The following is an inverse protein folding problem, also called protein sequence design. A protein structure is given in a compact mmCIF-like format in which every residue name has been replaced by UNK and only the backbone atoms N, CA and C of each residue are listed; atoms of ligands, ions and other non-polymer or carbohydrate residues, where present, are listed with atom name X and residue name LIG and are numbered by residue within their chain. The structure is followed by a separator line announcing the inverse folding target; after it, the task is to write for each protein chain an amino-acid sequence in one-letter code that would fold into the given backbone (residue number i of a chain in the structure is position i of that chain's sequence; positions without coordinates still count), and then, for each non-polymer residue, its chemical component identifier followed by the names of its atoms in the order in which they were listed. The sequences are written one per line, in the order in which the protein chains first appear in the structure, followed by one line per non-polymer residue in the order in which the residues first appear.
data_IF_631650637419
#
_entry.id   IF_631650637419
#
_cell.length_a   1.000
_cell.length_b   1.000
_cell.length_c   1.000
_cell.angle_alpha   90.00
_cell.angle_beta   90.00
_cell.angle_gamma   90.00
#
_symmetry.space_group_name_H-M   'P 1'
#
loop_
_entity.id
_entity.type
_entity.pdbx_description
1 polymer ?
#
# COMPACT_ATOMS: atom_id res chain seq x y z
N UNK A 1 -11.07 9.07 26.24
CA UNK A 1 -10.68 8.98 25.81
C UNK A 1 -10.54 8.79 24.06
N UNK A 2 -9.34 8.92 23.71
CA UNK A 2 -9.33 8.89 22.25
C UNK A 2 -10.19 10.23 21.43
N UNK A 3 -9.74 11.26 21.03
CA UNK A 3 -9.69 11.78 20.06
C UNK A 3 -8.64 11.80 19.35
N UNK A 4 -8.23 11.11 18.53
CA UNK A 4 -7.34 11.11 17.50
C UNK A 4 -7.66 12.51 16.14
N UNK A 5 -7.22 13.16 16.28
CA UNK A 5 -7.30 14.11 15.32
C UNK A 5 -6.13 13.63 14.60
N UNK A 6 -6.92 12.42 13.00
CA UNK A 6 -6.38 12.20 12.10
C UNK A 6 -6.20 13.21 10.93
N UNK A 7 -4.79 13.78 10.90
CA UNK A 7 -4.72 14.43 9.88
C UNK A 7 -4.54 13.58 8.32
N UNK A 8 -5.19 13.76 7.41
CA UNK A 8 -4.72 13.22 5.88
C UNK A 8 -3.76 14.14 5.29
N UNK A 9 -2.97 13.58 4.55
CA UNK A 9 -1.86 14.04 3.47
C UNK A 9 -2.89 13.49 1.91
N UNK A 10 -2.44 14.45 1.03
CA UNK A 10 -2.26 14.85 -0.56
C UNK A 10 -1.01 14.29 -0.69
N UNK A 11 -0.33 13.13 -1.11
CA UNK A 11 0.72 12.98 -1.36
C UNK A 11 0.53 12.85 -3.17
N UNK A 12 1.80 13.94 -3.59
CA UNK A 12 2.03 13.50 -5.24
C UNK A 12 3.35 12.48 -4.68
N UNK A 13 3.30 11.82 -5.97
CA UNK A 13 4.12 10.76 -6.64
C UNK A 13 5.24 11.83 -7.25
N UNK A 14 6.30 11.91 -6.79
CA UNK A 14 7.40 12.11 -7.12
C UNK A 14 7.81 11.15 -8.25
N UNK A 15 7.67 10.96 -9.83
CA UNK A 15 8.24 10.10 -10.91
C UNK A 15 9.51 9.55 -10.39
N UNK A 16 10.49 8.41 -9.76
CA UNK A 16 11.33 8.24 -10.09
C UNK A 16 11.62 8.56 -11.63
N UNK A 17 12.14 9.66 -12.02
CA UNK A 17 13.24 9.71 -13.11
C UNK A 17 14.51 9.04 -12.58
N UNK A 18 14.72 7.41 -13.02
CA UNK A 18 15.75 6.48 -13.10
C UNK A 18 17.26 7.75 -13.60
N UNK A 19 17.99 8.29 -12.37
CA UNK A 19 19.39 8.36 -12.68
C UNK A 19 19.55 7.40 -13.66
N UNK A 20 19.73 7.35 -14.50
CA UNK A 20 20.40 6.71 -15.84
C UNK A 20 22.82 7.10 -15.66
N UNK A 21 22.90 6.52 -14.99
CA UNK A 21 24.42 7.21 -15.02
C UNK A 21 24.91 6.41 -16.49
N UNK A 22 24.56 7.91 -17.34
CA UNK A 22 25.63 7.20 -18.84
C UNK A 22 27.00 7.21 -18.43
N UNK A 23 27.30 6.40 -18.48
CA UNK A 23 28.64 6.25 -18.66
C UNK A 23 29.07 6.27 -20.24
N UNK A 24 29.44 7.52 -20.38
CA UNK A 24 29.83 7.53 -21.72
C UNK A 24 31.40 6.39 -22.69
N UNK A 25 30.94 5.91 -23.18
CA UNK A 25 31.73 5.39 -23.95
C UNK A 25 31.72 5.55 -25.38
N UNK A 26 32.97 6.90 -26.06
CA UNK A 26 33.00 6.93 -27.52
C UNK A 26 33.61 5.36 -28.03
N UNK A 27 32.75 5.45 -29.69
CA UNK A 27 33.21 5.43 -30.64
C UNK A 27 32.06 5.70 -31.63
N UNK A 28 32.55 6.41 -32.73
CA UNK A 28 31.66 6.09 -33.92
C UNK A 28 32.18 5.30 -34.41
N UNK A 29 31.01 4.89 -35.57
CA UNK A 29 31.30 4.32 -36.51
C UNK A 29 29.63 4.25 -37.40
N UNK A 30 29.34 4.62 -38.68
CA UNK A 30 27.87 4.85 -39.54
C UNK A 30 29.06 4.04 -40.78
N UNK A 31 27.47 3.68 -41.82
CA UNK A 31 26.66 2.90 -42.15
C UNK A 31 27.04 1.84 -42.83
N UNK A 32 25.96 0.86 -42.92
CA UNK A 32 25.48 0.19 -44.05
C UNK A 32 23.84 -0.88 -44.17
N UNK A 33 23.07 -0.61 -44.83
CA UNK A 33 22.17 -1.54 -45.20
C UNK A 33 22.41 -2.09 -46.63
N UNK A 34 22.15 -3.01 -47.46
CA UNK A 34 20.71 -3.82 -47.31
C UNK A 34 21.10 -5.51 -47.41
N UNK A 35 19.90 -6.23 -47.10
CA UNK A 35 18.96 -6.72 -48.05
C UNK A 35 17.54 -7.42 -47.57
N UNK A 36 16.40 -7.30 -48.06
CA UNK A 36 14.95 -8.21 -47.79
C UNK A 36 15.08 -9.81 -47.98
N UNK A 37 14.19 -10.66 -47.26
CA UNK A 37 13.33 -11.56 -47.69
C UNK A 37 12.55 -11.97 -47.04
N UNK A 38 11.14 -12.11 -47.25
CA UNK A 38 9.89 -12.33 -46.73
C UNK A 38 10.02 -13.80 -46.25
N UNK A 39 9.18 -14.39 -44.92
CA UNK A 39 8.52 -15.11 -45.04
C UNK A 39 7.37 -14.70 -44.43
N UNK A 40 6.04 -15.84 -44.86
CA UNK A 40 4.01 -15.84 -44.17
C UNK A 40 4.31 -16.98 -43.21
N UNK A 41 3.61 -16.98 -42.34
CA UNK A 41 2.38 -17.51 -41.60
C UNK A 41 2.11 -17.09 -40.24
N UNK A 42 1.58 -16.89 -39.23
CA UNK A 42 0.01 -17.31 -39.38
C UNK A 42 -0.42 -17.37 -38.01
N UNK A 43 -1.73 -16.80 -37.47
CA UNK A 43 -2.59 -17.35 -36.20
C UNK A 43 -2.37 -17.17 -34.65
N UNK A 44 -2.28 -16.23 -33.85
CA UNK A 44 -3.71 -16.41 -33.41
C UNK A 44 -4.00 -15.54 -32.57
N UNK A 45 -5.46 -14.73 -33.13
CA UNK A 45 -5.83 -13.61 -31.83
C UNK A 45 -6.50 -13.93 -30.67
N UNK A 46 -6.70 -14.60 -29.72
CA UNK A 46 -7.02 -14.49 -28.85
C UNK A 46 -7.88 -13.41 -27.57
N UNK A 47 -9.04 -14.00 -28.75
CA UNK A 47 -10.29 -12.83 -27.41
C UNK A 47 -10.67 -13.91 -26.68
N UNK A 48 -9.81 -12.57 -25.66
CA UNK A 48 -10.08 -12.92 -24.08
C UNK A 48 -11.01 -11.51 -23.24
N UNK A 49 -12.48 -12.52 -23.06
CA UNK A 49 -14.00 -11.69 -22.79
C UNK A 49 -13.52 -10.88 -21.03
N UNK A 50 -13.80 -10.04 -21.51
CA UNK A 50 -14.33 -8.98 -20.23
C UNK A 50 -15.46 -9.34 -19.50
N UNK A 51 -16.21 -9.65 -18.70
CA UNK A 51 -17.56 -9.61 -18.22
C UNK A 51 -17.83 -8.45 -18.20
N UNK A 52 -18.98 -7.90 -18.73
CA UNK A 52 -19.25 -6.66 -18.87
C UNK A 52 -21.19 -6.82 -17.73
N UNK A 53 -20.79 -5.92 -16.78
CA UNK A 53 -21.70 -5.75 -15.85
C UNK A 53 -22.96 -5.19 -17.11
N UNK A 54 -24.06 -6.29 -16.94
CA UNK A 54 -25.08 -5.54 -17.53
C UNK A 54 -26.12 -5.02 -17.14
N UNK A 55 -25.80 -3.58 -17.94
CA UNK A 55 -27.45 -2.10 -18.00
C UNK A 55 -28.70 -2.80 -18.68
N UNK A 56 -29.56 -3.38 -17.72
CA UNK A 56 -30.91 -3.75 -18.06
C UNK A 56 -31.53 -2.26 -18.00
N UNK A 57 -32.19 -2.01 -19.05
CA UNK A 57 -33.20 -1.33 -19.72
C UNK A 57 -34.02 -0.67 -18.77
N UNK A 58 -34.53 0.41 -18.42
CA UNK A 58 -35.85 0.86 -18.10
C UNK A 58 -36.87 0.61 -18.83
N UNK A 59 -38.09 0.33 -17.99
CA UNK A 59 -39.40 0.56 -18.09
C UNK A 59 -40.38 0.71 -17.20
N UNK A 60 -41.04 1.34 -16.67
CA UNK A 60 -42.11 1.95 -15.69
C UNK A 60 -43.05 0.64 -15.45
N UNK A 61 -43.10 0.31 -14.24
CA UNK A 61 -44.68 -0.18 -14.07
C UNK A 61 -44.26 0.15 -12.03
N UNK A 62 -45.76 0.63 -11.63
CA UNK A 62 -45.52 1.13 -10.37
C UNK A 62 -46.14 -0.42 -9.28
N UNK A 63 -45.43 -0.97 -8.14
CA UNK A 63 -45.77 -1.62 -7.28
C UNK A 63 -45.48 -1.38 -6.06
N UNK A 64 -46.03 -0.93 -5.07
CA UNK A 64 -45.08 -0.62 -4.02
C UNK A 64 -44.90 -1.95 -3.00
N UNK A 65 -43.91 -2.40 -3.35
CA UNK A 65 -42.79 -3.45 -2.44
C UNK A 65 -41.90 -2.55 -1.77
N UNK A 66 -42.08 -2.66 -0.41
CA UNK A 66 -40.91 -2.06 0.77
C UNK A 66 -39.81 -2.33 0.12
N UNK A 67 -38.33 -1.59 -0.55
CA UNK A 67 -37.33 -2.07 -0.24
C UNK A 67 -36.39 -2.81 0.74
N UNK A 68 -36.19 -3.79 -0.05
CA UNK A 68 -35.35 -4.70 1.03
C UNK A 68 -34.19 -3.71 1.75
N UNK A 69 -34.21 -3.66 3.33
CA UNK A 69 -33.26 -3.02 4.12
C UNK A 69 -32.12 -3.74 3.83
N UNK A 70 -31.27 -2.59 3.30
CA UNK A 70 -29.51 -3.39 2.56
C UNK A 70 -29.26 -3.15 3.95
N UNK A 71 -29.13 -4.34 4.12
CA UNK A 71 -27.92 -4.85 5.80
C UNK A 71 -26.42 -4.37 5.19
N UNK A 72 -26.11 -3.27 6.16
CA UNK A 72 -24.64 -2.78 5.84
C UNK A 72 -24.03 -3.55 6.40
N UNK A 73 -22.95 -4.02 5.57
CA UNK A 73 -21.74 -5.03 6.12
C UNK A 73 -21.03 -4.02 7.37
N UNK A 74 -21.05 -4.78 8.84
CA UNK A 74 -20.12 -4.00 9.50
C UNK A 74 -18.60 -4.33 9.35
N UNK A 75 -18.47 -2.41 10.20
CA UNK A 75 -16.98 -2.60 10.12
C UNK A 75 -16.67 -3.46 11.47
N UNK A 76 -15.35 -3.81 11.44
CA UNK A 76 -14.84 -4.97 12.70
C UNK A 76 -13.50 -4.82 12.85
N UNK A 77 -13.26 -5.31 13.99
CA UNK A 77 -11.43 -5.67 13.98
C UNK A 77 -10.93 -6.97 14.48
N UNK A 78 -11.89 -7.72 13.59
CA UNK A 78 -11.46 -9.22 13.78
C UNK A 78 -11.18 -9.92 12.33
N UNK A 79 -9.80 -9.78 11.97
CA UNK A 79 -9.65 -10.32 11.09
C UNK A 79 -8.62 -11.50 10.97
N UNK A 80 -8.59 -12.55 10.48
CA UNK A 80 -7.78 -13.94 10.21
C UNK A 80 -7.27 -13.78 8.89
N UNK A 81 -5.71 -14.30 8.93
CA UNK A 81 -5.36 -14.53 7.68
C UNK A 81 -6.16 -15.89 6.56
N UNK A 82 -7.13 -16.43 7.43
CA UNK A 82 -7.87 -17.35 5.59
C UNK A 82 -8.75 -16.62 5.61
N UNK A 83 -9.24 -15.18 5.94
CA UNK A 83 -10.62 -14.39 5.54
C UNK A 83 -9.98 -13.96 4.24
N UNK A 84 -10.90 -13.67 3.18
CA UNK A 84 -10.71 -13.67 1.70
C UNK A 84 -10.57 -11.99 1.47
N UNK A 85 -9.72 -11.59 0.59
CA UNK A 85 -10.38 -10.10 0.54
C UNK A 85 -10.76 -9.86 -0.87
N UNK A 86 -12.25 -9.64 -0.84
CA UNK A 86 -12.76 -9.32 -1.75
C UNK A 86 -13.59 -8.31 -2.03
N UNK A 87 -13.20 -7.28 -1.79
CA UNK A 87 -13.45 -5.70 -1.71
C UNK A 87 -12.52 -4.59 -1.16
N UNK A 88 -13.27 -3.40 -1.12
CA UNK A 88 -12.77 -2.32 -0.42
C UNK A 88 -13.67 -1.22 -0.25
N UNK A 89 -14.06 -0.16 0.54
CA UNK A 89 -14.67 0.55 0.98
C UNK A 89 -13.63 2.02 1.19
N UNK A 90 -14.16 3.06 0.74
CA UNK A 90 -12.95 3.90 0.77
C UNK A 90 -14.13 5.49 1.09
N UNK A 91 -13.69 5.86 2.58
CA UNK A 91 -14.44 6.97 3.24
C UNK A 91 -14.21 8.42 2.78
N UNK A 92 -14.72 9.25 2.25
CA UNK A 92 -13.95 10.70 1.78
C UNK A 92 -13.72 11.49 2.55
N UNK A 93 -14.15 11.42 4.11
CA UNK A 93 -14.36 12.03 5.36
C UNK A 93 -12.79 11.61 5.71
N UNK A 94 -12.95 10.50 6.28
CA UNK A 94 -11.20 9.81 7.45
C UNK A 94 -10.37 9.75 6.11
N UNK A 95 -10.73 9.62 4.94
CA UNK A 95 -9.62 9.35 3.78
C UNK A 95 -8.84 7.79 4.13
N UNK A 96 -9.92 7.14 4.76
CA UNK A 96 -9.44 5.48 5.37
C UNK A 96 -10.14 4.07 4.02
N UNK A 97 -9.08 3.39 4.00
CA UNK A 97 -9.83 2.74 3.00
C UNK A 97 -9.82 1.40 4.09
N UNK A 98 -11.53 0.96 4.16
CA UNK A 98 -11.41 -0.87 4.78
C UNK A 98 -11.79 -1.59 3.77
N UNK A 99 -11.12 -3.15 3.70
CA UNK A 99 -11.42 -4.47 3.34
C UNK A 99 -12.46 -4.75 3.25
N UNK A 100 -12.96 -5.17 2.64
CA UNK A 100 -14.28 -6.29 2.31
C UNK A 100 -13.46 -7.79 2.21
N UNK A 101 -13.77 -8.36 3.44
CA UNK A 101 -13.53 -9.44 3.90
C UNK A 101 -14.30 -10.41 3.76
N UNK A 102 -14.47 -11.70 3.80
CA UNK A 102 -15.54 -13.03 3.47
C UNK A 102 -14.59 -14.03 4.55
N UNK A 103 -15.25 -14.37 5.50
CA UNK A 103 -14.88 -15.47 6.12
C UNK A 103 -15.02 -16.79 5.67
N UNK A 104 -14.13 -17.98 5.09
CA UNK A 104 -14.48 -19.25 4.91
C UNK A 104 -15.66 -20.26 5.46
N UNK A 105 -15.50 -19.94 6.32
CA UNK A 105 -15.93 -20.99 7.79
C UNK A 105 -17.50 -20.51 7.85
N UNK A 106 -17.91 -19.53 8.05
CA UNK A 106 -19.49 -18.66 8.00
C UNK A 106 -19.95 -17.91 7.13
N UNK A 107 -18.89 -17.30 6.04
CA UNK A 107 -19.75 -17.18 4.92
C UNK A 107 -19.78 -15.58 5.28
N UNK A 108 -19.76 -15.11 6.20
CA UNK A 108 -19.62 -14.09 6.73
C UNK A 108 -19.03 -12.50 6.53
N UNK A 109 -19.44 -11.41 6.17
CA UNK A 109 -18.42 -10.61 5.66
C UNK A 109 -18.56 -8.95 6.44
N UNK A 110 -17.55 -8.16 6.22
CA UNK A 110 -17.14 -7.58 7.35
C UNK A 110 -16.05 -6.41 6.30
N UNK A 111 -16.31 -5.50 7.02
CA UNK A 111 -15.24 -3.89 6.73
C UNK A 111 -13.95 -4.27 7.60
N UNK A 112 -12.75 -4.44 7.18
CA UNK A 112 -11.73 -4.39 8.39
C UNK A 112 -10.63 -3.52 7.53
N UNK A 113 -10.51 -2.50 8.80
CA UNK A 113 -9.21 -1.19 8.74
C UNK A 113 -7.83 -1.93 6.98
N UNK A 114 -7.70 -1.33 6.55
CA UNK A 114 -6.63 -1.81 5.44
C UNK A 114 -5.53 -1.75 6.14
N UNK A 115 -5.01 -0.95 7.00
CA UNK A 115 -3.91 -0.82 8.97
C UNK A 115 -3.97 -2.23 9.23
N UNK A 116 -4.87 -2.74 9.66
CA UNK A 116 -4.90 -3.91 10.68
C UNK A 116 -4.65 -5.33 9.94
N UNK A 117 -5.15 -5.29 8.57
CA UNK A 117 -4.59 -6.46 7.54
C UNK A 117 -3.09 -6.22 7.42
N UNK A 118 -2.81 -5.30 6.83
CA UNK A 118 -0.91 -4.65 6.70
C UNK A 118 -0.09 -5.28 8.40
N UNK A 119 -0.74 -4.73 9.35
CA UNK A 119 -0.39 -5.54 10.62
C UNK A 119 -0.12 -6.61 10.55
N UNK A 120 -1.40 -7.82 10.69
CA UNK A 120 -1.30 -9.24 10.42
C UNK A 120 -1.00 -10.19 9.96
N UNK A 121 -1.25 -10.03 8.37
CA UNK A 121 -1.12 -10.23 7.14
C UNK A 121 -0.47 -9.74 5.91
N UNK A 122 1.04 -8.79 6.21
CA UNK A 122 0.92 -8.11 4.83
C UNK A 122 0.82 -8.38 3.42
N UNK A 123 1.34 -9.62 3.63
CA UNK A 123 2.08 -10.39 2.11
C UNK A 123 0.48 -10.75 1.61
N UNK A 124 -0.70 -10.92 1.94
CA UNK A 124 -1.84 -10.97 1.91
C UNK A 124 -2.67 -9.53 1.25
N UNK A 125 -2.67 -8.39 2.07
CA UNK A 125 -3.09 -6.80 1.49
C UNK A 125 -2.12 -6.84 0.23
N UNK A 126 -0.59 -6.79 0.38
CA UNK A 126 -0.11 -6.57 -0.92
C UNK A 126 -0.37 -7.42 -1.90
N UNK A 127 -0.53 -8.63 -2.02
CA UNK A 127 -1.17 -9.79 -3.20
C UNK A 127 -2.53 -8.87 -3.80
N UNK A 128 -2.98 -8.40 -2.51
CA UNK A 128 -4.77 -8.14 -2.92
C UNK A 128 -4.57 -6.96 -4.05
N UNK A 129 -3.76 -5.86 -3.02
CA UNK A 129 -3.11 -4.72 -4.16
C UNK A 129 -2.77 -5.20 -5.55
N UNK A 130 -1.86 -5.71 -5.80
CA UNK A 130 -1.03 -6.30 -6.95
C UNK A 130 -2.20 -7.19 -7.75
N UNK A 131 -2.96 -7.52 -7.40
CA UNK A 131 -3.77 -8.74 -8.09
C UNK A 131 -4.48 -6.80 -9.19
N UNK A 132 -4.61 -5.68 -8.77
CA UNK A 132 -5.05 -4.89 -9.76
C UNK A 132 -4.16 -4.70 -10.33
N UNK A 133 -4.58 -4.24 -11.85
CA UNK A 133 -3.53 -3.95 -13.11
C UNK A 133 -3.05 -2.55 -12.68
N UNK A 134 -2.92 -1.53 -11.72
CA UNK A 134 -2.90 -0.38 -11.31
C UNK A 134 -2.39 -0.39 -10.04
N UNK A 135 -1.73 0.73 -9.49
CA UNK A 135 -1.28 1.03 -8.57
C UNK A 135 -2.55 1.38 -7.41
N UNK A 136 -2.66 0.63 -6.16
CA UNK A 136 -3.69 1.11 -5.08
C UNK A 136 -3.94 2.21 -5.09
N UNK A 137 -3.32 3.88 -5.17
CA UNK A 137 -4.39 4.98 -4.81
C UNK A 137 -5.07 4.90 -6.61
N UNK A 138 -4.65 4.24 -7.36
CA UNK A 138 -5.55 5.11 -9.09
C UNK A 138 -7.16 3.61 -8.84
N UNK A 139 -6.90 2.03 -7.86
CA UNK A 139 -7.91 1.74 -7.71
C UNK A 139 -8.87 2.03 -7.09
N UNK A 140 -7.78 2.62 -5.68
CA UNK A 140 -8.84 3.64 -4.75
C UNK A 140 -9.85 5.24 -5.44
N UNK A 141 -9.06 5.63 -5.89
CA UNK A 141 -8.71 7.33 -6.55
C UNK A 141 -8.62 8.03 -5.91
N UNK A 142 -8.01 8.01 -4.71
CA UNK A 142 -7.34 8.56 -3.50
C UNK A 142 -5.78 8.48 -4.15
N UNK A 143 -5.45 10.15 -4.00
CA UNK A 143 -4.30 10.96 -3.38
C UNK A 143 -3.46 10.63 -2.56
N UNK A 144 -4.47 10.28 -1.44
CA UNK A 144 -4.43 10.47 0.26
C UNK A 144 -3.49 9.17 0.91
N UNK A 145 -2.44 9.34 1.35
CA UNK A 145 -1.47 8.27 1.65
C UNK A 145 -1.69 8.47 3.20
N UNK A 146 -1.62 7.15 3.93
CA UNK A 146 -1.02 7.11 5.93
C UNK A 146 -0.05 6.72 6.08
N UNK A 147 0.76 6.98 7.13
CA UNK A 147 2.04 6.37 7.32
C UNK A 147 1.67 5.22 8.36
N UNK A 148 2.22 4.18 7.78
CA UNK A 148 2.35 3.07 8.95
C UNK A 148 3.20 2.54 9.10
N UNK A 149 4.25 3.28 8.96
CA UNK A 149 5.76 2.80 10.01
C UNK A 149 6.80 3.57 9.33
N UNK A 150 7.58 3.42 10.25
CA UNK A 150 9.39 4.39 10.47
C UNK A 150 10.06 3.60 10.14
N UNK A 151 11.03 2.93 9.17
CA UNK A 151 11.61 1.84 8.86
C UNK A 151 13.45 2.36 9.15
N UNK A 152 13.41 3.19 8.69
CA UNK A 152 14.86 3.87 8.44
C UNK A 152 15.04 5.34 8.84
N UNK A 153 16.10 5.87 9.60
CA UNK A 153 16.50 6.94 9.41
C UNK A 153 17.78 7.63 8.84
N UNK A 154 17.93 8.91 8.27
CA UNK A 154 19.20 9.04 7.30
C UNK A 154 19.38 10.68 7.89
N UNK A 155 20.45 11.02 8.65
CA UNK A 155 20.66 12.47 8.84
C UNK A 155 20.66 13.76 7.59
N UNK A 156 20.88 13.05 6.22
CA UNK A 156 21.09 13.70 5.19
C UNK A 156 19.82 13.84 4.97
N UNK A 157 19.09 12.42 4.38
CA UNK A 157 17.59 12.49 3.75
C UNK A 157 16.59 12.25 4.51
N UNK A 158 16.50 12.41 5.91
CA UNK A 158 15.51 12.49 6.74
C UNK A 158 14.88 10.82 7.63
N UNK A 159 13.87 10.35 7.52
CA UNK A 159 13.15 9.63 8.16
C UNK A 159 12.77 8.81 6.64
N UNK A 160 12.17 7.11 6.51
CA UNK A 160 12.17 6.33 5.63
C UNK A 160 10.67 5.87 6.28
N UNK A 161 9.96 6.11 5.19
CA UNK A 161 8.22 5.83 5.79
C UNK A 161 8.00 4.75 5.04
N UNK A 162 7.06 4.01 5.61
CA UNK A 162 6.01 2.59 4.99
C UNK A 162 4.77 3.23 5.10
N UNK A 163 4.24 3.52 3.91
CA UNK A 163 2.71 3.78 3.38
C UNK A 163 2.04 2.44 3.77
N UNK A 164 1.07 2.80 4.50
CA UNK A 164 -0.18 2.16 4.39
C UNK A 164 -0.55 1.39 3.03
N UNK A 165 -0.95 0.06 2.79
CA UNK A 165 -1.40 -0.68 1.69
C UNK A 165 0.04 -1.31 0.90
N UNK A 166 1.53 -0.43 1.50
CA UNK A 166 2.20 -0.58 0.72
C UNK A 166 3.82 -1.62 1.49
N UNK A 167 4.39 -2.29 0.51
CA UNK A 167 5.30 -2.87 0.72
C UNK A 167 6.90 -1.96 1.96
N UNK A 168 7.56 -2.72 2.68
CA UNK A 168 8.74 -1.87 3.32
C UNK A 168 9.77 -1.67 2.50
N UNK A 169 9.75 -2.24 1.05
CA UNK A 169 10.42 -1.80 0.02
C UNK A 169 10.68 -0.24 -0.22
N UNK A 170 12.56 -0.14 -0.63
CA UNK A 170 12.68 1.08 -1.25
C UNK A 170 12.01 1.41 -2.41
N UNK A 171 11.52 0.91 -3.65
CA UNK A 171 10.16 1.11 -4.71
C UNK A 171 9.09 1.71 -3.88
N UNK A 172 8.64 1.40 -2.65
CA UNK A 172 7.36 1.97 -1.64
C UNK A 172 7.63 2.22 -0.81
N UNK A 173 8.51 2.97 -0.57
CA UNK A 173 9.09 3.69 0.84
C UNK A 173 9.53 4.86 0.24
N UNK A 174 9.31 5.98 1.03
CA UNK A 174 9.91 7.02 1.04
C UNK A 174 10.48 8.18 2.03
N UNK A 175 11.97 8.78 1.72
CA UNK A 175 12.41 9.61 2.71
C UNK A 175 11.58 11.04 3.04
N UNK A 176 11.35 11.33 4.11
CA UNK A 176 10.41 12.41 4.26
C UNK A 176 10.89 13.32 5.86
N UNK A 177 11.08 14.34 5.86
CA UNK A 177 11.59 15.19 6.99
C UNK A 177 10.60 14.71 8.41
N UNK A 178 11.55 14.52 9.29
CA UNK A 178 11.01 14.71 10.35
C UNK A 178 9.98 15.04 11.13
N UNK A 179 9.78 17.44 10.42
CA UNK A 179 9.49 17.74 10.98
C UNK A 179 8.11 17.56 10.72
N UNK A 180 7.49 16.90 8.82
CA UNK A 180 6.55 16.76 8.46
C UNK A 180 5.90 15.13 9.37
N UNK A 181 6.61 14.17 9.76
CA UNK A 181 6.23 13.35 10.21
C UNK A 181 5.75 13.84 11.72
N UNK A 182 6.63 14.29 12.57
CA UNK A 182 6.29 14.93 13.64
C UNK A 182 4.82 15.49 13.95
N UNK A 183 4.42 16.33 12.29
CA UNK A 183 2.98 16.90 12.75
C UNK A 183 2.17 15.83 12.52
N UNK A 184 2.37 15.28 11.39
CA UNK A 184 1.42 13.86 11.11
C UNK A 184 1.04 12.89 12.26
N UNK A 185 2.10 11.91 12.74
CA UNK A 185 2.66 11.66 13.31
C UNK A 185 3.11 11.34 14.81
N UNK A 186 3.23 12.46 15.90
CA UNK A 186 4.05 12.39 16.59
C UNK A 186 3.62 11.20 17.80
N UNK A 187 3.50 10.69 18.11
CA UNK A 187 3.35 9.55 18.66
C UNK A 187 4.02 8.02 17.84
N UNK A 188 3.85 7.87 16.52
CA UNK A 188 4.77 7.32 15.95
C UNK A 188 6.10 7.34 15.92
N UNK A 189 6.40 8.60 15.71
CA UNK A 189 7.62 9.42 15.81
C UNK A 189 8.94 9.01 16.93
N UNK A 190 7.55 9.81 18.25
CA UNK A 190 7.95 9.62 19.48
C UNK A 190 8.63 7.91 19.87
N UNK A 191 7.95 6.94 19.39
CA UNK A 191 7.83 5.59 19.82
C UNK A 191 9.18 5.33 19.10
N UNK A 192 8.90 5.43 17.65
CA UNK A 192 10.45 4.74 17.13
C UNK A 192 11.64 5.57 17.47
N UNK A 193 11.75 6.45 18.19
CA UNK A 193 13.15 7.50 18.80
C UNK A 193 13.24 6.95 19.90
N UNK A 194 12.17 6.42 20.92
CA UNK A 194 12.33 5.62 21.97
C UNK A 194 13.01 4.63 21.88
N UNK A 195 12.53 3.87 21.04
CA UNK A 195 13.05 2.43 20.73
C UNK A 195 14.24 2.14 19.97
N UNK A 196 15.19 2.90 19.51
CA UNK A 196 16.33 3.62 19.27
C UNK A 196 17.06 3.68 20.08
N UNK A 197 17.14 4.43 21.08
CA UNK A 197 17.53 4.52 22.49
C UNK A 197 17.89 3.70 22.98
N UNK A 198 16.69 2.38 23.21
CA UNK A 198 17.26 1.42 24.18
C UNK A 198 17.47 0.09 23.18
N UNK A 199 17.49 0.02 22.11
CA UNK A 199 18.59 -0.82 20.96
C UNK A 199 19.89 -0.72 20.99
N UNK A 200 20.34 0.92 21.42
CA UNK A 200 22.04 1.88 21.49
C UNK A 200 22.81 1.66 22.65
N UNK A 201 21.95 1.81 23.30
CA UNK A 201 22.22 0.93 24.67
C UNK A 201 23.11 0.22 24.98
N UNK A 202 24.73 0.84 25.12
CA UNK A 202 26.17 0.01 25.24
C UNK A 202 25.30 -0.74 26.74
N UNK A 203 25.58 -1.92 27.01
CA UNK A 203 26.34 -3.11 27.79
C UNK A 203 27.31 -2.73 28.58
N UNK A 204 26.85 -1.92 29.76
CA UNK A 204 28.26 -1.63 30.50
C UNK A 204 27.96 -2.64 31.69
N UNK A 205 28.86 -4.00 31.30
CA UNK A 205 29.32 -5.04 32.33
C UNK A 205 30.12 -4.00 32.90
N UNK A 206 30.01 -4.36 34.63
CA UNK A 206 30.96 -3.86 35.32
C UNK A 206 31.60 -4.71 35.53
N UNK A 207 32.87 -4.52 34.99
CA UNK A 207 34.32 -5.78 35.15
C UNK A 207 33.93 -5.81 37.00
N UNK A 208 34.63 -7.13 37.15
CA UNK A 208 34.87 -7.39 39.03
C UNK A 208 36.01 -6.83 39.00
N UNK A 209 36.17 -5.84 40.14
CA UNK A 209 37.25 -5.71 40.51
C UNK A 209 38.09 -6.97 40.61
N UNK A 210 38.89 -7.38 40.35
CA UNK A 210 39.91 -8.71 40.89
C UNK A 210 41.07 -8.07 42.07
N UNK A 211 40.61 -8.58 43.17
CA UNK A 211 41.68 -8.00 44.10
C UNK A 211 42.68 -8.91 43.99
N UNK A 212 44.07 -8.58 44.44
CA UNK A 212 45.61 -9.02 44.23
C UNK A 212 45.49 -9.94 45.64
N UNK A 213 45.61 -11.08 45.60
CA UNK A 213 46.39 -11.53 46.81
C UNK A 213 48.02 -11.50 46.39
#
# INVERSE_FOLDING_TARGET
LNEFVKMVVKYVRRRNTARTFSRRVSTRVIPRQPTATKTVSRSEGSKQSKPKILQNTTSKVDNGIRSPKTERVPKSQDYLHTDELIGWEYYSLTKEVDILTRRPSDGSKRLVPERLIQQRCPSQLFAYWKSFSQPREKTVKSNHYHVFDIIDDDPSQGLKIQWVGYSPSDSDTTWESASKIRKMVPELLDDYLTGKQDSEAPSRIRKPVGISN
#
